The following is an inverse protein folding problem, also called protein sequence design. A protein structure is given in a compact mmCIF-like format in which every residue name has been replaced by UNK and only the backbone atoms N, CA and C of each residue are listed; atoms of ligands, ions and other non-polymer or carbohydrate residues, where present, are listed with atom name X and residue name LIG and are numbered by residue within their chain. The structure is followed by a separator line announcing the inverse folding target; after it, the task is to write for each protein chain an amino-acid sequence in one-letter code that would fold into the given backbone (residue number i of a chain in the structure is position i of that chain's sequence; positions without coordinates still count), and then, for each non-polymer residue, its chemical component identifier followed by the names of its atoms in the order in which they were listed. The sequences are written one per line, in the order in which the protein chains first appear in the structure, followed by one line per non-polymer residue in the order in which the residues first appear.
data_IF_786415490333
#
_entry.id   IF_786415490333
#
_cell.length_a   1.000
_cell.length_b   1.000
_cell.length_c   1.000
_cell.angle_alpha   90.00
_cell.angle_beta   90.00
_cell.angle_gamma   90.00
#
_symmetry.space_group_name_H-M   'P 1'
#
loop_
_entity.id
_entity.type
_entity.pdbx_description
1 polymer ?
#
# COMPACT_ATOMS: atom_id res chain seq x y z
N UNK A 1 -14.79 -1.71 11.75
CA UNK A 1 -13.97 -2.67 11.41
C UNK A 1 -13.07 -3.13 12.97
N UNK A 2 -12.32 -2.29 13.86
CA UNK A 2 -11.95 -2.61 14.33
C UNK A 2 -12.34 -3.19 15.79
N UNK A 3 -13.64 -2.94 15.90
CA UNK A 3 -14.30 -2.98 17.59
C UNK A 3 -14.99 -4.34 17.06
N UNK A 4 -14.90 -4.74 15.85
CA UNK A 4 -15.12 -6.26 15.74
C UNK A 4 -14.37 -7.63 15.16
N UNK A 5 -12.81 -7.34 15.55
CA UNK A 5 -11.80 -7.84 15.36
C UNK A 5 -11.41 -7.84 13.79
N UNK A 6 -11.79 -7.14 13.13
CA UNK A 6 -11.11 -6.96 11.33
C UNK A 6 -10.45 -5.79 10.97
N UNK A 7 -9.17 -5.70 10.36
CA UNK A 7 -8.46 -5.08 10.15
C UNK A 7 -8.42 -3.47 9.08
N UNK A 8 -8.80 -2.72 9.27
CA UNK A 8 -9.74 -1.76 8.24
C UNK A 8 -7.97 -1.53 7.25
N UNK A 9 -8.75 -1.58 5.99
CA UNK A 9 -7.74 -1.66 4.93
C UNK A 9 -8.58 -0.70 3.81
N UNK A 10 -7.85 0.55 2.99
CA UNK A 10 -8.42 1.05 2.21
C UNK A 10 -7.49 1.71 0.69
N UNK A 11 -7.95 1.61 -0.32
CA UNK A 11 -7.51 2.15 -1.26
C UNK A 11 -7.24 3.65 -1.24
N UNK A 12 -6.18 4.19 -1.46
CA UNK A 12 -6.32 5.98 -1.21
C UNK A 12 -6.52 6.05 -2.82
N UNK A 13 -6.79 7.38 -3.45
CA UNK A 13 -6.79 7.95 -4.62
C UNK A 13 -5.53 8.49 -5.57
N UNK A 14 -4.35 8.47 -4.47
CA UNK A 14 -3.28 9.11 -4.72
C UNK A 14 -1.96 8.39 -3.68
N UNK A 15 -0.63 8.12 -4.65
CA UNK A 15 -0.03 7.40 -3.16
C UNK A 15 0.97 8.60 -2.91
N UNK A 16 0.43 10.00 -2.94
CA UNK A 16 1.26 10.70 -2.36
C UNK A 16 1.09 11.25 -1.05
N UNK A 17 2.33 11.47 -0.86
CA UNK A 17 2.56 11.00 0.77
C UNK A 17 1.55 12.18 1.67
N UNK A 18 0.58 13.04 1.63
CA UNK A 18 -0.08 13.77 2.34
C UNK A 18 -1.37 13.26 1.55
N UNK A 19 -2.05 12.72 0.55
CA UNK A 19 -2.48 11.75 0.66
C UNK A 19 -3.02 10.80 1.29
N UNK A 20 -2.29 9.60 1.26
CA UNK A 20 -2.02 8.34 2.27
C UNK A 20 -1.90 8.78 3.77
N UNK A 21 -1.48 10.18 4.55
CA UNK A 21 -1.69 10.20 5.74
C UNK A 21 -2.97 10.94 6.08
N UNK A 22 -3.76 11.59 5.48
CA UNK A 22 -5.13 11.53 6.03
C UNK A 22 -5.91 10.13 5.55
N UNK A 23 -5.65 9.32 5.21
CA UNK A 23 -6.40 8.00 5.51
C UNK A 23 -5.63 7.25 6.87
N UNK A 24 -4.44 7.92 6.99
CA UNK A 24 -3.96 6.26 8.09
C UNK A 24 -4.53 7.41 9.65
N UNK A 25 -4.26 8.88 9.06
CA UNK A 25 -4.70 9.53 10.18
C UNK A 25 -6.02 8.96 10.76
N UNK A 26 -6.53 8.68 10.19
CA UNK A 26 -8.44 8.10 10.27
C UNK A 26 -8.24 6.92 10.89
N UNK A 27 -7.21 6.44 10.88
CA UNK A 27 -7.11 4.73 11.74
C UNK A 27 -6.97 3.51 10.44
N UNK A 28 -6.69 3.77 9.57
CA UNK A 28 -6.74 2.64 8.57
C UNK A 28 -4.90 2.22 8.73
N UNK A 29 -5.21 0.39 8.83
CA UNK A 29 -3.91 -0.12 9.05
C UNK A 29 -3.40 -0.96 7.97
N UNK A 30 -4.03 -0.40 6.90
CA UNK A 30 -3.95 -1.01 5.68
C UNK A 30 -4.05 0.12 4.23
N UNK A 31 -2.77 -0.02 3.36
CA UNK A 31 -3.11 1.12 2.15
C UNK A 31 -3.05 -0.05 0.94
N UNK A 32 -4.36 0.43 0.51
CA UNK A 32 -3.46 -0.44 -1.13
C UNK A 32 -3.81 1.10 -2.39
N UNK A 33 -2.31 1.05 -2.50
CA UNK A 33 -2.01 2.15 -3.29
C UNK A 33 -2.42 2.03 -4.83
N UNK A 34 -3.39 2.91 -5.56
CA UNK A 34 -3.51 2.50 -7.16
C UNK A 34 -2.05 2.92 -7.86
N UNK A 35 -2.21 2.87 -9.42
CA UNK A 35 -1.97 2.43 -10.67
C UNK A 35 0.00 2.71 -9.83
N UNK A 36 0.59 1.42 -9.45
CA UNK A 36 1.93 1.45 -9.00
C UNK A 36 2.41 0.44 -10.41
N UNK A 37 3.28 1.13 -11.16
CA UNK A 37 3.97 0.68 -12.34
C UNK A 37 5.17 0.88 -12.72
N UNK A 38 6.21 1.01 -11.47
CA UNK A 38 7.48 1.76 -11.61
C UNK A 38 7.55 1.15 -10.13
N UNK A 39 9.23 0.56 -10.24
CA UNK A 39 10.28 0.87 -8.44
C UNK A 39 9.69 2.22 -7.87
N UNK A 40 10.14 3.06 -8.31
CA UNK A 40 9.58 4.18 -8.56
C UNK A 40 8.22 4.65 -7.34
N UNK A 41 7.35 4.20 -8.03
CA UNK A 41 6.36 4.16 -7.37
C UNK A 41 5.31 3.32 -6.24
N UNK A 42 6.21 2.04 -6.42
CA UNK A 42 6.18 1.00 -4.97
C UNK A 42 7.34 1.89 -3.89
N UNK A 43 8.33 2.25 -4.18
CA UNK A 43 9.37 2.72 -3.12
C UNK A 43 8.35 4.03 -2.44
N UNK A 44 7.46 4.80 -2.90
CA UNK A 44 7.25 6.00 -2.98
C UNK A 44 5.95 5.52 -2.10
N UNK A 45 5.13 4.54 -2.37
CA UNK A 45 3.76 4.15 -1.48
C UNK A 45 4.38 3.94 0.20
N UNK A 46 5.52 2.81 0.19
CA UNK A 46 6.46 1.98 1.36
C UNK A 46 6.53 3.09 2.30
N UNK A 47 7.39 4.52 1.61
CA UNK A 47 8.04 5.16 2.14
C UNK A 47 6.66 5.86 2.83
N UNK A 48 5.36 6.56 2.05
CA UNK A 48 4.80 7.19 2.56
C UNK A 48 3.74 6.61 3.59
N UNK A 49 3.96 4.82 3.94
CA UNK A 49 3.00 4.45 4.79
C UNK A 49 3.97 4.36 6.46
N UNK A 50 5.09 4.11 6.48
CA UNK A 50 5.96 4.08 7.38
C UNK A 50 6.55 5.46 8.30
N UNK A 51 6.70 5.47 9.29
CA UNK A 51 7.60 6.24 9.67
C UNK A 51 8.94 5.91 9.94
N UNK A 52 10.26 6.90 10.31
CA UNK A 52 11.30 7.08 9.92
C UNK A 52 12.36 5.84 10.78
N UNK A 53 12.97 4.85 10.54
CA UNK A 53 13.41 5.53 9.22
C UNK A 53 13.07 4.51 7.77
N UNK A 54 12.30 3.60 8.26
CA UNK A 54 11.66 3.14 6.84
C UNK A 54 10.80 3.75 5.99
N UNK A 55 10.79 5.29 6.20
CA UNK A 55 9.73 6.17 5.74
C UNK A 55 9.78 7.57 6.33
N UNK A 56 8.72 8.44 5.78
CA UNK A 56 8.73 9.75 5.82
C UNK A 56 7.42 10.23 6.42
N UNK A 57 6.29 9.18 6.92
CA UNK A 57 5.16 9.22 7.43
C UNK A 57 5.21 10.27 8.14
N UNK A 58 4.00 11.33 7.67
CA UNK A 58 4.32 12.89 8.92
C UNK A 58 3.64 12.27 10.21
N UNK A 59 3.62 12.30 11.32
CA UNK A 59 3.02 12.65 12.70
C UNK A 59 2.16 13.70 12.90
N UNK A 60 0.89 13.67 13.34
CA UNK A 60 -0.23 14.15 13.94
C UNK A 60 -0.93 13.36 15.09
N UNK A 61 -1.15 14.28 15.92
CA UNK A 61 -1.69 13.92 17.37
C UNK A 61 -3.59 13.83 16.58
N UNK A 62 -3.78 12.46 16.46
CA UNK A 62 -4.93 11.93 15.42
C UNK A 62 -5.27 10.23 15.89
N UNK A 63 -6.84 10.26 15.40
CA UNK A 63 -7.53 8.88 15.79
C UNK A 63 -6.06 7.53 15.09
N UNK A 64 -5.37 8.18 14.18
CA UNK A 64 -4.32 6.97 13.79
C UNK A 64 -3.15 6.36 14.30
N UNK A 65 -2.85 8.01 15.26
CA UNK A 65 -1.81 8.26 16.65
C UNK A 65 -2.37 7.83 17.89
N UNK A 66 -3.66 7.62 17.98
CA UNK A 66 -4.28 7.03 19.03
C UNK A 66 -4.34 8.46 19.94
N UNK A 67 -4.44 9.79 19.50
CA UNK A 67 -4.30 11.23 19.99
C UNK A 67 -3.50 11.50 21.08
N UNK A 68 -2.08 10.64 20.57
CA UNK A 68 -1.16 10.98 21.71
C UNK A 68 -1.15 10.39 22.99
N UNK A 69 -2.28 9.55 23.28
CA UNK A 69 -2.48 9.17 24.56
C UNK A 69 -1.51 7.61 24.72
N UNK A 70 -0.56 8.27 25.29
CA UNK A 70 0.77 7.64 25.37
C UNK A 70 1.54 7.92 26.87
N UNK A 71 2.25 6.87 27.80
CA UNK A 71 3.06 7.52 29.04
C UNK A 71 4.06 8.53 28.65
N UNK A 72 4.04 9.30 29.46
CA UNK A 72 5.48 10.55 29.61
C UNK A 72 6.69 9.52 29.48
N UNK A 73 7.53 10.15 28.65
CA UNK A 73 8.87 9.94 28.79
C UNK A 73 9.64 10.54 29.24
N UNK A 74 10.88 10.40 29.40
CA UNK A 74 12.15 11.03 29.79
C UNK A 74 12.19 12.66 29.83
N UNK A 75 11.36 13.31 28.98
CA UNK A 75 11.27 14.47 29.14
C UNK A 75 10.05 15.33 29.09
N UNK A 76 9.31 14.29 29.52
CA UNK A 76 7.86 15.15 29.82
C UNK A 76 7.02 14.89 28.92
N UNK A 77 7.01 14.54 27.55
CA UNK A 77 6.19 14.42 26.74
C UNK A 77 5.74 13.30 25.97
N UNK A 78 4.56 13.22 25.61
CA UNK A 78 4.08 11.10 25.07
C UNK A 78 5.51 10.72 24.13
N UNK A 79 5.86 9.43 24.97
CA UNK A 79 6.87 8.74 24.37
C UNK A 79 6.32 7.95 23.36
N UNK A 80 6.72 8.25 21.83
CA UNK A 80 6.22 7.78 20.59
C UNK A 80 7.21 6.59 20.01
N UNK A 81 8.13 6.29 20.67
CA UNK A 81 8.74 5.29 20.00
C UNK A 81 8.59 4.01 19.46
N UNK A 82 7.89 3.26 21.25
CA UNK A 82 7.08 1.75 20.78
C UNK A 82 6.16 2.55 19.58
N UNK A 83 5.44 3.51 19.41
CA UNK A 83 4.05 3.25 18.61
C UNK A 83 4.33 3.73 17.13
N UNK A 84 5.71 4.29 17.11
CA UNK A 84 6.41 4.15 15.64
C UNK A 84 6.46 2.72 15.25
N UNK A 85 7.47 2.15 15.87
CA UNK A 85 7.93 0.56 16.17
C UNK A 85 6.49 -0.29 15.87
N UNK A 86 5.39 -0.60 16.17
CA UNK A 86 4.37 -1.08 16.20
C UNK A 86 3.63 -0.71 15.38
N UNK A 87 3.32 1.14 15.08
CA UNK A 87 2.52 0.89 13.66
C UNK A 87 3.38 0.46 12.04
N UNK A 88 4.90 0.93 12.42
CA UNK A 88 5.40 0.27 11.58
C UNK A 88 5.51 -1.48 11.40
N UNK A 89 5.68 -1.81 12.07
CA UNK A 89 5.73 -3.52 12.36
C UNK A 89 4.41 -4.17 11.74
N UNK A 90 3.39 -3.11 11.73
CA UNK A 90 1.65 -3.64 12.11
C UNK A 90 1.15 -3.06 10.89
N UNK A 91 1.87 -2.25 9.70
CA UNK A 91 1.25 -1.47 8.30
C UNK A 91 1.37 -2.54 7.67
N UNK A 92 0.10 -2.92 6.74
CA UNK A 92 -0.73 -3.49 5.50
C UNK A 92 0.15 -2.79 4.58
N UNK A 93 0.70 -2.77 3.06
CA UNK A 93 1.01 -1.84 2.20
C UNK A 93 0.64 -2.91 0.93
N UNK A 94 -0.31 -2.64 0.05
CA UNK A 94 -0.46 -3.32 -0.92
C UNK A 94 -0.21 -2.30 -2.34
N UNK A 95 -0.02 -3.15 -2.94
CA UNK A 95 0.17 -2.48 -4.90
C UNK A 95 -0.84 -2.65 -5.63
N UNK A 96 -1.56 -1.96 -6.15
CA UNK A 96 -2.64 -2.18 -7.55
C UNK A 96 -1.82 -1.99 -8.47
N UNK A 97 -1.73 -3.13 -9.60
CA UNK A 97 -0.85 -3.37 -10.84
C UNK A 97 -1.85 -3.01 -11.65
N UNK A 98 -2.38 -1.79 -12.48
CA UNK A 98 -2.97 -1.20 -13.05
C UNK A 98 -2.68 -0.59 -14.41
N UNK A 99 -1.79 -1.09 -14.88
CA UNK A 99 -1.13 -0.19 -16.01
C UNK A 99 -0.39 -0.73 -16.73
N UNK A 100 -0.31 -0.83 -18.21
CA UNK A 100 0.55 -1.41 -19.47
C UNK A 100 2.06 -2.02 -19.09
N UNK A 101 2.85 -0.50 -18.74
CA UNK A 101 4.10 -0.58 -18.28
C UNK A 101 4.55 -1.43 -17.22
N UNK A 102 3.39 -2.87 -15.83
CA UNK A 102 3.78 -3.28 -15.48
C UNK A 102 3.73 -4.85 -16.39
N UNK A 103 3.60 -4.91 -17.31
CA UNK A 103 4.09 -6.06 -18.40
C UNK A 103 5.21 -6.04 -18.21
N UNK A 104 6.20 -5.27 -18.44
CA UNK A 104 7.73 -5.34 -18.43
C UNK A 104 8.45 -4.87 -17.54
N UNK A 105 8.20 -4.08 -16.55
CA UNK A 105 8.34 -3.52 -15.16
C UNK A 105 8.16 -4.16 -13.80
N UNK A 106 7.44 -5.02 -14.06
CA UNK A 106 6.88 -5.89 -12.73
C UNK A 106 8.12 -6.40 -11.63
N UNK A 107 9.14 -6.47 -12.68
CA UNK A 107 10.20 -7.16 -11.52
C UNK A 107 11.01 -6.29 -11.21
N UNK A 108 11.02 -5.20 -11.03
CA UNK A 108 11.66 -3.96 -10.29
C UNK A 108 10.56 -3.92 -9.25
N UNK A 109 9.33 -3.88 -9.42
CA UNK A 109 8.48 -3.52 -8.35
C UNK A 109 8.63 -4.44 -7.57
N UNK A 110 8.93 -5.72 -7.73
CA UNK A 110 8.99 -6.81 -7.30
C UNK A 110 9.75 -6.98 -6.20
N UNK A 111 11.03 -6.32 -6.14
CA UNK A 111 12.53 -6.03 -5.76
C UNK A 111 12.07 -4.83 -4.40
N UNK A 112 10.99 -4.23 -4.22
CA UNK A 112 10.62 -3.37 -2.88
C UNK A 112 11.02 -3.65 -2.20
N UNK A 113 11.42 -3.95 -1.17
CA UNK A 113 10.77 -4.82 0.16
C UNK A 113 9.85 -3.72 0.72
N UNK A 114 8.73 -3.91 1.71
CA UNK A 114 7.70 -3.25 2.59
C UNK A 114 6.41 -3.41 1.80
N UNK A 115 6.31 -3.91 0.31
CA UNK A 115 5.10 -4.06 -0.24
C UNK A 115 4.84 -5.88 0.24
N UNK A 116 3.40 -5.84 0.76
CA UNK A 116 2.85 -6.85 1.57
C UNK A 116 2.36 -7.92 0.82
N UNK A 117 1.41 -7.21 0.00
CA UNK A 117 0.72 -8.01 -1.13
C UNK A 117 0.32 -6.95 -2.66
N UNK A 118 -0.35 -7.76 -3.57
CA UNK A 118 -0.30 -7.10 -5.17
C UNK A 118 -1.44 -7.92 -5.53
N UNK A 119 -2.29 -6.98 -6.09
CA UNK A 119 -3.82 -7.36 -6.86
C UNK A 119 -3.70 -6.62 -8.32
N UNK A 120 -4.61 -6.97 -9.39
CA UNK A 120 -4.70 -6.08 -10.63
C UNK A 120 -5.68 -5.70 -10.86
N UNK A 121 -5.95 -4.43 -10.80
CA UNK A 121 -7.32 -3.19 -11.23
C UNK A 121 -7.99 -3.68 -12.91
N UNK A 122 -8.56 -4.78 -13.32
CA UNK A 122 -8.34 -5.49 -14.17
C UNK A 122 -8.85 -4.33 -15.17
N UNK A 123 -10.08 -3.40 -14.68
CA UNK A 123 -10.73 -2.57 -15.65
C UNK A 123 -9.80 -1.47 -15.99
N UNK A 124 -9.46 -0.87 -15.13
CA UNK A 124 -8.19 0.35 -15.26
C UNK A 124 -6.86 -0.75 -16.09
N UNK A 125 -5.95 -1.78 -15.76
CA UNK A 125 -5.54 -2.80 -16.64
C UNK A 125 -6.06 -2.46 -17.92
N UNK A 126 -7.01 -3.54 -18.34
CA UNK A 126 -7.40 -3.54 -19.68
C UNK A 126 -7.76 -2.16 -20.45
N UNK A 127 -8.46 -0.96 -20.24
CA UNK A 127 -8.05 0.19 -20.43
C UNK A 127 -6.36 0.68 -20.75
N UNK A 128 -5.89 0.53 -20.04
CA UNK A 128 -4.35 1.31 -20.51
C UNK A 128 -3.68 0.07 -21.38
N UNK A 129 -4.39 -1.47 -22.06
CA UNK A 129 -3.82 -2.07 -22.88
C UNK A 129 -4.38 -1.92 -24.51
N UNK A 130 -5.66 -0.85 -24.14
CA UNK A 130 -6.10 -0.71 -25.35
C UNK A 130 -7.89 -1.50 -25.08
N UNK A 131 -8.04 -1.75 -24.28
CA UNK A 131 -9.56 -2.80 -24.21
C UNK A 131 -10.25 -2.00 -23.00
N UNK A 132 -10.64 -0.47 -23.04
CA UNK A 132 -11.31 0.22 -22.01
C UNK A 132 -13.24 -0.90 -22.22
N UNK A 133 -13.20 -1.02 -20.94
CA UNK A 133 -14.67 -1.31 -20.60
C UNK A 133 -14.54 -2.96 -20.73
N UNK A 134 -13.33 -3.10 -21.14
CA UNK A 134 -13.48 -5.00 -21.31
C UNK A 134 -12.27 -5.60 -20.75
N UNK A 135 -12.60 -5.15 -19.27
CA UNK A 135 -11.82 -5.81 -18.03
C UNK A 135 -12.01 -7.56 -17.60
N UNK A 136 -13.20 -7.95 -18.25
CA UNK A 136 -13.48 -9.19 -18.09
C UNK A 136 -13.26 -10.02 -19.36
N UNK A 137 -12.63 -9.48 -20.44
CA UNK A 137 -12.31 -10.13 -22.02
C UNK A 137 -11.30 -11.37 -21.48
N UNK A 138 -10.68 -12.07 -22.17
CA UNK A 138 -10.35 -13.33 -22.27
C UNK A 138 -8.80 -12.71 -22.19
N UNK A 139 -8.84 -11.86 -23.32
CA UNK A 139 -7.26 -11.35 -22.85
C UNK A 139 -7.00 -10.22 -22.08
N UNK A 140 -7.82 -10.00 -21.59
CA UNK A 140 -7.10 -9.29 -20.07
C UNK A 140 -7.35 -10.26 -18.96
N UNK A 141 -8.19 -11.50 -18.79
CA UNK A 141 -7.58 -12.60 -18.39
C UNK A 141 -6.48 -13.31 -18.11
N UNK A 142 -6.06 -13.12 -19.38
CA UNK A 142 -4.62 -13.91 -19.88
C UNK A 142 -3.26 -12.93 -19.22
N UNK A 143 -3.46 -12.01 -19.71
CA UNK A 143 -2.36 -10.94 -19.50
C UNK A 143 -2.88 -10.90 -17.49
N UNK A 144 -3.47 -10.79 -16.68
CA UNK A 144 -3.55 -10.39 -15.11
C UNK A 144 -2.99 -11.93 -14.98
N UNK A 145 -3.72 -12.81 -15.27
CA UNK A 145 -2.90 -14.54 -15.06
C UNK A 145 -1.24 -14.50 -15.52
N UNK A 146 -0.75 -13.53 -15.98
CA UNK A 146 0.43 -13.76 -15.99
C UNK A 146 1.12 -12.53 -15.38
N UNK A 147 0.74 -11.93 -14.64
CA UNK A 147 0.92 -10.90 -13.84
C UNK A 147 0.81 -11.53 -12.21
N UNK A 148 -0.30 -12.19 -12.25
CA UNK A 148 -0.26 -12.89 -10.92
C UNK A 148 0.80 -14.10 -10.61
N UNK A 149 1.04 -14.99 -11.73
CA UNK A 149 1.85 -15.92 -11.75
C UNK A 149 3.26 -15.11 -11.49
N UNK A 150 3.57 -14.36 -12.08
CA UNK A 150 4.62 -13.66 -12.21
C UNK A 150 5.05 -12.96 -10.61
N UNK A 151 4.00 -12.31 -10.02
CA UNK A 151 4.11 -11.99 -8.87
C UNK A 151 4.21 -13.88 -7.82
N UNK A 152 3.36 -14.26 -7.57
CA UNK A 152 4.23 -15.61 -7.09
C UNK A 152 5.08 -16.20 -7.11
N UNK A 153 5.54 -16.37 -8.34
CA UNK A 153 6.89 -16.97 -7.73
C UNK A 153 8.22 -15.63 -8.04
N UNK A 154 8.25 -14.46 -7.86
CA UNK A 154 9.04 -13.67 -7.10
C UNK A 154 8.87 -13.88 -5.74
N UNK A 155 7.92 -14.46 -5.42
CA UNK A 155 7.57 -14.24 -3.75
C UNK A 155 6.62 -13.37 -3.08
N UNK A 156 6.09 -12.56 -4.31
CA UNK A 156 5.26 -11.82 -3.84
C UNK A 156 4.07 -12.66 -3.62
N UNK A 157 3.19 -12.14 -2.49
CA UNK A 157 1.98 -12.46 -2.38
C UNK A 157 0.76 -11.97 -3.27
N UNK A 158 -0.60 -12.81 -3.51
CA UNK A 158 -1.43 -11.95 -4.59
C UNK A 158 -2.66 -11.72 -3.36
N UNK A 159 -3.12 -10.42 -3.61
CA UNK A 159 -4.96 -10.36 -2.65
C UNK A 159 -5.49 -10.54 -3.89
N UNK A 160 -6.51 -12.18 -3.66
CA UNK A 160 -7.46 -12.42 -4.11
C UNK A 160 -9.36 -11.54 -3.91
#
# INVERSE_FOLDING_TARGET
AEAVGITPIGRVPSIQSHVVLQYLDRGLKGIMGPHISSKADAEQLVRACRFGPEGDRSYGANRGTGYDFFEPGPDGWPDRREFYKNANDNMLVGALLEDKQVIEGLDEILEVNGIDYFGVGQNDFGQSIGLPGMGDSPEVGEAKGKILDRVRSGGGRVGD
#
